data_IF_098306729991
#
_entry.id   IF_098306729991
#
_cell.length_a   1.000
_cell.length_b   1.000
_cell.length_c   1.000
_cell.angle_alpha   90.00
_cell.angle_beta   90.00
_cell.angle_gamma   90.00
#
_symmetry.space_group_name_H-M   'P 1'
#
loop_
_entity.id
_entity.type
_entity.pdbx_description
1 polymer ?
#
# COMPACT_ATOMS: atom_id res chain seq x y z
N UNK A 1 46.52 11.50 -30.59
CA UNK A 1 46.20 12.96 -30.30
C UNK A 1 47.24 13.62 -29.27
N UNK A 2 48.17 14.42 -29.46
CA UNK A 2 48.15 16.03 -28.81
C UNK A 2 47.90 16.45 -27.61
N UNK A 3 48.20 16.09 -26.50
CA UNK A 3 47.09 16.87 -24.93
C UNK A 3 46.48 18.24 -25.43
N UNK A 4 47.44 18.75 -26.02
CA UNK A 4 46.81 20.35 -26.81
C UNK A 4 45.56 20.52 -27.33
N UNK A 5 45.40 19.62 -28.33
CA UNK A 5 44.90 19.39 -29.29
C UNK A 5 43.02 18.58 -28.98
N UNK A 6 43.41 17.92 -28.24
CA UNK A 6 42.43 16.72 -27.18
C UNK A 6 41.76 18.43 -26.16
N UNK A 7 42.63 19.11 -25.59
CA UNK A 7 41.98 20.31 -24.38
C UNK A 7 40.83 21.09 -26.08
N UNK A 8 41.40 21.70 -26.85
CA UNK A 8 40.63 22.17 -28.33
C UNK A 8 39.75 21.71 -28.26
N UNK A 9 39.02 20.52 -28.70
CA UNK A 9 38.16 19.92 -29.25
C UNK A 9 37.41 19.57 -28.04
N UNK A 10 37.76 19.69 -26.82
CA UNK A 10 36.72 19.42 -25.65
C UNK A 10 35.90 20.33 -24.96
N UNK A 11 36.93 21.98 -25.08
CA UNK A 11 36.69 22.73 -24.19
C UNK A 11 35.83 23.43 -23.93
N UNK A 12 34.78 23.34 -24.78
CA UNK A 12 33.37 24.01 -25.23
C UNK A 12 32.49 23.17 -24.39
N UNK A 13 32.59 21.64 -24.67
CA UNK A 13 32.25 20.95 -23.31
C UNK A 13 32.44 20.73 -22.04
N UNK A 14 33.66 21.02 -21.77
CA UNK A 14 33.55 21.15 -20.61
C UNK A 14 33.27 22.43 -19.80
N UNK A 15 33.24 23.55 -20.78
CA UNK A 15 32.61 24.80 -20.02
C UNK A 15 31.02 24.42 -20.25
N UNK A 16 30.74 24.00 -20.96
CA UNK A 16 28.91 23.80 -20.63
C UNK A 16 28.43 22.77 -19.03
N UNK A 17 29.49 21.83 -19.29
CA UNK A 17 29.13 21.50 -17.84
C UNK A 17 29.74 22.17 -16.85
N UNK A 18 30.46 22.96 -16.70
CA UNK A 18 30.78 23.68 -15.65
C UNK A 18 29.88 24.95 -14.91
N UNK A 19 28.78 25.69 -16.02
CA UNK A 19 28.03 26.33 -16.48
C UNK A 19 27.19 25.52 -15.46
N UNK A 20 26.51 24.34 -16.05
CA UNK A 20 25.15 23.41 -15.20
C UNK A 20 25.92 23.47 -13.64
N UNK A 21 27.28 23.04 -13.52
CA UNK A 21 27.83 22.77 -11.95
C UNK A 21 27.65 23.88 -11.16
N UNK A 22 27.82 25.13 -11.81
CA UNK A 22 27.97 26.36 -10.90
C UNK A 22 26.25 26.43 -10.78
N UNK A 23 25.43 26.18 -11.36
CA UNK A 23 23.55 26.36 -11.57
C UNK A 23 23.41 27.71 -12.55
N UNK A 24 24.50 28.23 -13.48
CA UNK A 24 24.23 29.41 -14.01
C UNK A 24 23.17 28.91 -15.31
N UNK A 25 22.91 27.65 -15.95
CA UNK A 25 22.68 27.09 -17.06
C UNK A 25 21.60 25.51 -16.13
N UNK A 26 20.42 25.37 -16.62
CA UNK A 26 19.53 24.69 -16.18
C UNK A 26 19.48 23.45 -17.40
N UNK A 27 19.82 22.27 -17.15
CA UNK A 27 19.35 21.36 -18.13
C UNK A 27 18.57 20.43 -17.59
N UNK A 28 17.61 19.54 -18.80
CA UNK A 28 17.07 18.72 -18.01
C UNK A 28 17.70 17.16 -17.44
N UNK A 29 17.48 16.17 -16.77
CA UNK A 29 17.78 15.24 -16.41
C UNK A 29 18.34 14.13 -17.59
N UNK A 30 17.42 14.17 -18.32
CA UNK A 30 18.04 13.44 -19.79
C UNK A 30 19.68 14.21 -20.40
N UNK A 31 19.77 15.51 -20.43
CA UNK A 31 20.68 16.41 -20.65
C UNK A 31 21.91 15.95 -19.53
N UNK A 32 21.54 15.68 -18.62
CA UNK A 32 22.46 15.62 -17.65
C UNK A 32 23.04 14.57 -17.67
N UNK A 33 22.11 13.21 -17.79
CA UNK A 33 23.14 11.76 -18.09
C UNK A 33 23.75 11.80 -19.54
N UNK A 34 23.74 12.62 -20.86
CA UNK A 34 24.17 12.60 -21.74
C UNK A 34 25.71 13.52 -21.48
N UNK A 35 25.31 14.65 -21.11
CA UNK A 35 26.42 15.47 -20.84
C UNK A 35 27.66 14.40 -20.03
N UNK A 36 27.42 13.65 -18.99
CA UNK A 36 27.75 13.30 -18.00
C UNK A 36 28.78 11.72 -18.64
N UNK A 37 27.97 10.80 -19.12
CA UNK A 37 28.58 9.98 -20.24
C UNK A 37 29.58 10.39 -21.09
N UNK A 38 29.48 11.42 -21.54
CA UNK A 38 30.26 12.13 -23.01
C UNK A 38 31.67 12.68 -21.85
N UNK A 39 31.48 13.09 -20.59
CA UNK A 39 32.54 13.73 -19.41
C UNK A 39 33.37 12.22 -19.48
N UNK A 40 32.99 11.02 -19.26
CA UNK A 40 33.41 10.14 -18.28
C UNK A 40 33.95 9.24 -19.30
N UNK A 41 33.76 9.31 -20.70
CA UNK A 41 34.97 9.00 -21.68
C UNK A 41 35.64 9.93 -21.63
N UNK A 42 35.52 11.22 -22.14
CA UNK A 42 36.93 12.31 -22.12
C UNK A 42 38.23 11.68 -21.06
N UNK A 43 37.03 11.32 -19.53
CA UNK A 43 37.94 11.20 -18.33
C UNK A 43 38.88 9.60 -18.52
N UNK A 44 38.20 8.64 -19.39
CA UNK A 44 38.92 7.51 -19.47
C UNK A 44 39.80 7.51 -20.34
N UNK A 45 39.92 8.26 -21.38
CA UNK A 45 40.70 9.05 -22.29
C UNK A 45 42.30 9.55 -21.87
N UNK A 46 41.98 10.62 -21.17
CA UNK A 46 42.87 11.26 -20.05
C UNK A 46 43.76 10.54 -19.17
N UNK A 47 42.99 10.06 -18.71
CA UNK A 47 43.60 8.70 -17.75
C UNK A 47 44.84 7.65 -18.57
N UNK A 48 44.20 7.39 -19.76
CA UNK A 48 44.39 6.50 -20.57
C UNK A 48 46.44 6.98 -21.16
N UNK A 49 46.12 7.81 -21.86
CA UNK A 49 46.89 8.79 -22.64
C UNK A 49 48.00 9.84 -21.76
N UNK A 50 47.19 10.62 -20.71
CA UNK A 50 47.77 11.95 -20.09
C UNK A 50 47.60 11.15 -18.70
N UNK A 51 48.15 10.09 -17.60
CA UNK A 51 47.23 10.36 -16.19
C UNK A 51 47.88 11.19 -15.78
N UNK A 52 49.25 11.89 -15.83
CA UNK A 52 49.77 12.66 -14.72
C UNK A 52 49.42 14.30 -15.10
N UNK A 53 48.89 14.52 -15.48
CA UNK A 53 48.20 16.31 -16.40
C UNK A 53 46.95 16.50 -15.42
N UNK A 54 47.59 17.83 -15.94
CA UNK A 54 46.09 18.61 -14.83
C UNK A 54 45.15 18.82 -15.43
N UNK A 55 45.14 18.25 -16.65
CA UNK A 55 43.60 18.16 -17.83
C UNK A 55 43.00 16.45 -17.15
N UNK A 56 43.32 15.68 -16.59
CA UNK A 56 43.01 14.81 -16.17
C UNK A 56 42.32 14.76 -14.74
N UNK A 57 42.97 15.82 -14.03
CA UNK A 57 42.26 15.74 -13.01
C UNK A 57 41.33 17.01 -12.78
N UNK A 58 41.61 17.61 -13.73
CA UNK A 58 40.05 18.63 -14.05
C UNK A 58 39.09 18.14 -14.65
N UNK A 59 39.22 17.11 -15.21
CA UNK A 59 38.00 16.25 -15.76
C UNK A 59 37.59 15.30 -14.61
N UNK A 60 38.42 14.83 -13.89
CA UNK A 60 37.84 14.07 -13.01
C UNK A 60 36.89 15.01 -11.77
N UNK A 61 37.53 16.15 -11.55
CA UNK A 61 36.62 17.06 -10.88
C UNK A 61 35.60 17.49 -11.49
N UNK A 62 35.23 17.40 -12.32
CA UNK A 62 34.21 17.87 -13.50
C UNK A 62 33.12 16.72 -13.16
N UNK A 63 33.55 15.40 -13.52
CA UNK A 63 33.05 14.25 -13.03
C UNK A 63 32.35 14.26 -11.94
N UNK A 64 32.84 14.39 -10.78
CA UNK A 64 32.76 13.71 -9.45
C UNK A 64 31.51 14.75 -9.46
N UNK A 65 31.70 16.34 -9.62
CA UNK A 65 30.51 17.29 -9.04
C UNK A 65 28.82 16.96 -10.10
N UNK A 66 29.46 16.53 -11.05
CA UNK A 66 28.16 16.31 -12.28
C UNK A 66 27.44 15.07 -11.69
N UNK A 67 28.29 14.18 -11.37
CA UNK A 67 27.40 13.17 -11.08
C UNK A 67 26.89 13.26 -9.39
N UNK A 68 27.23 13.90 -8.43
CA UNK A 68 26.66 14.70 -7.11
C UNK A 68 25.47 15.27 -7.13
N UNK A 69 25.62 15.96 -8.52
CA UNK A 69 24.12 16.86 -9.30
C UNK A 69 22.85 16.05 -9.41
N UNK A 70 23.37 15.03 -10.60
CA UNK A 70 22.62 13.85 -10.93
C UNK A 70 21.56 13.16 -9.63
N UNK A 71 23.12 12.64 -9.02
CA UNK A 71 22.38 11.86 -8.30
C UNK A 71 21.25 12.46 -6.82
N UNK A 72 21.71 13.74 -6.59
CA UNK A 72 20.82 14.48 -5.78
C UNK A 72 19.62 15.23 -6.46
N UNK A 73 19.82 15.36 -7.68
CA UNK A 73 18.31 15.09 -8.53
C UNK A 73 17.39 14.65 -8.73
N UNK A 74 18.03 13.16 -8.08
CA UNK A 74 16.82 12.00 -7.71
C UNK A 74 15.74 12.67 -6.72
N UNK A 75 14.80 13.98 -6.64
CA UNK A 75 13.99 14.21 -5.88
C UNK A 75 13.11 12.96 -5.90
N UNK A 76 13.12 12.43 -4.02
CA UNK A 76 11.98 11.89 -3.75
C UNK A 76 10.96 12.65 -3.90
N UNK A 77 9.87 12.24 -4.70
CA UNK A 77 8.44 12.57 -4.64
C UNK A 77 7.85 13.51 -3.69
N UNK A 78 7.85 14.69 -3.60
CA UNK A 78 7.59 15.42 -2.53
C UNK A 78 6.00 15.39 -2.67
N UNK A 79 5.75 14.51 -1.59
CA UNK A 79 4.22 13.78 -0.77
C UNK A 79 4.12 12.58 -1.71
N UNK A 80 5.10 11.59 -1.45
CA UNK A 80 4.86 10.01 -1.70
C UNK A 80 4.27 9.64 -0.65
N UNK A 81 3.72 9.79 0.05
CA UNK A 81 2.57 9.36 0.43
C UNK A 81 1.45 9.87 0.33
N UNK A 82 0.84 11.11 0.01
CA UNK A 82 -0.02 11.60 -1.03
C UNK A 82 -0.58 10.45 -2.16
N UNK A 83 0.60 11.23 -3.07
CA UNK A 83 0.65 9.75 -4.16
C UNK A 83 0.40 8.20 -4.33
N UNK A 84 0.73 7.73 -3.42
CA UNK A 84 0.36 6.54 -3.00
C UNK A 84 -1.33 6.44 -2.47
N UNK A 85 -1.49 7.15 -1.87
CA UNK A 85 -3.02 7.01 -1.19
C UNK A 85 -4.01 7.73 -3.08
N UNK A 86 -3.90 8.61 -3.42
CA UNK A 86 -4.31 9.23 -4.42
C UNK A 86 -4.22 8.37 -5.46
N UNK A 87 -3.00 7.98 -5.92
CA UNK A 87 -2.41 7.32 -7.69
C UNK A 87 -2.25 5.99 -7.43
N UNK A 88 -1.44 5.31 -6.58
CA UNK A 88 -1.24 3.86 -6.33
C UNK A 88 -2.37 3.16 -5.85
N UNK A 89 -3.00 3.42 -5.15
CA UNK A 89 -3.86 2.36 -4.07
C UNK A 89 -5.16 2.68 -5.46
N UNK A 90 -5.98 3.83 -5.97
CA UNK A 90 -6.98 3.56 -6.59
C UNK A 90 -6.79 2.79 -7.99
N UNK A 91 -5.60 2.98 -8.56
CA UNK A 91 -4.87 2.31 -9.94
C UNK A 91 -4.97 1.12 -9.61
N UNK A 92 -4.19 0.34 -8.36
CA UNK A 92 -3.85 -1.02 -8.19
C UNK A 92 -5.74 -1.58 -7.83
N UNK A 93 -6.92 -0.86 -7.40
CA UNK A 93 -7.86 -1.44 -7.55
C UNK A 93 -8.27 -1.60 -8.43
N UNK A 94 -8.28 -0.72 -9.36
CA UNK A 94 -8.90 -0.76 -10.52
C UNK A 94 -8.13 -2.09 -11.45
N UNK A 95 -7.12 -2.08 -11.17
CA UNK A 95 -6.01 -3.26 -11.66
C UNK A 95 -6.77 -4.32 -11.08
N UNK A 96 -7.03 -4.59 -10.36
CA UNK A 96 -6.93 -6.12 -9.65
C UNK A 96 -9.06 -6.31 -9.66
N UNK A 97 -9.56 -5.36 -9.67
CA UNK A 97 -11.06 -5.33 -9.76
C UNK A 97 -11.70 -6.45 -9.91
N UNK A 98 -11.44 -7.39 -10.76
CA UNK A 98 -12.20 -8.31 -10.83
C UNK A 98 -12.19 -9.57 -10.04
N UNK A 99 -10.90 -9.77 -8.62
CA UNK A 99 -10.93 -10.23 -7.78
C UNK A 99 -11.06 -9.40 -6.44
N UNK A 100 -11.39 -8.67 -6.35
CA UNK A 100 -12.02 -7.58 -5.87
C UNK A 100 -13.68 -8.56 -5.61
N UNK A 101 -14.34 -8.57 -7.10
CA UNK A 101 -15.78 -8.44 -7.27
C UNK A 101 -15.55 -10.08 -7.11
N UNK A 102 -14.57 -10.95 -7.16
CA UNK A 102 -14.75 -12.43 -7.12
C UNK A 102 -14.98 -12.53 -5.34
N UNK A 103 -14.20 -11.88 -4.63
CA UNK A 103 -14.18 -11.73 -3.40
C UNK A 103 -15.06 -11.32 -2.51
N UNK A 104 -15.91 -10.20 -3.22
CA UNK A 104 -16.93 -9.64 -3.06
C UNK A 104 -18.63 -10.47 -3.09
N UNK A 105 -18.36 -11.27 -4.56
CA UNK A 105 -19.64 -12.16 -4.83
C UNK A 105 -19.33 -13.31 -3.73
N UNK A 106 -18.19 -13.57 -3.33
CA UNK A 106 -17.93 -15.10 -1.75
C UNK A 106 -18.34 -14.26 -1.04
N UNK A 107 -18.08 -13.04 -0.62
CA UNK A 107 -19.18 -12.51 0.79
C UNK A 107 -20.12 -12.26 1.02
N UNK A 108 -21.05 -12.22 0.14
CA UNK A 108 -22.04 -11.83 -0.38
C UNK A 108 -23.09 -13.20 -0.12
N UNK A 109 -22.81 -14.04 -1.11
CA UNK A 109 -22.90 -15.49 -1.10
C UNK A 109 -23.03 -16.26 -0.28
N UNK A 110 -21.92 -16.34 0.86
CA UNK A 110 -21.60 -16.86 2.46
C UNK A 110 -22.15 -16.32 3.50
N UNK A 111 -22.84 -14.88 3.22
CA UNK A 111 -23.46 -14.24 4.17
C UNK A 111 -25.12 -14.41 4.50
N UNK A 112 -25.19 -14.50 3.11
CA UNK A 112 -26.55 -14.86 2.55
C UNK A 112 -26.79 -16.20 3.24
N UNK A 113 -26.05 -17.61 3.11
CA UNK A 113 -26.36 -18.20 3.32
C UNK A 113 -25.62 -18.60 5.32
N UNK A 114 -25.27 -17.57 5.67
CA UNK A 114 -25.50 -17.66 6.89
C UNK A 114 -26.88 -16.95 7.33
N UNK A 115 -27.07 -15.89 7.00
CA UNK A 115 -28.93 -14.96 7.56
C UNK A 115 -29.82 -16.21 6.93
N UNK A 116 -29.71 -16.69 5.66
CA UNK A 116 -30.40 -17.70 5.50
C UNK A 116 -30.83 -19.02 6.44
N UNK A 117 -29.84 -19.69 6.36
CA UNK A 117 -29.46 -20.91 7.79
C UNK A 117 -30.19 -20.77 8.81
N UNK A 118 -30.07 -19.26 9.81
CA UNK A 118 -30.36 -18.38 10.59
C UNK A 118 -31.97 -18.48 10.68
N UNK A 119 -32.59 -18.59 9.30
CA UNK A 119 -34.26 -18.32 9.48
C UNK A 119 -34.74 -19.51 9.19
N UNK A 120 -34.29 -20.24 8.72
CA UNK A 120 -34.91 -21.44 8.85
C UNK A 120 -34.50 -22.40 9.82
N UNK A 121 -33.47 -22.51 10.74
CA UNK A 121 -33.28 -23.14 11.68
C UNK A 121 -32.27 -22.18 13.29
N UNK A 122 -33.21 -22.13 13.86
CA UNK A 122 -33.06 -21.30 15.33
C UNK A 122 -32.10 -22.16 16.01
N UNK A 123 -31.63 -23.20 15.98
CA UNK A 123 -30.50 -23.28 16.88
C UNK A 123 -29.31 -23.50 16.10
N UNK A 124 -29.39 -23.10 14.59
CA UNK A 124 -28.19 -22.64 14.19
C UNK A 124 -27.41 -21.50 14.10
N UNK A 125 -27.97 -20.96 14.66
CA UNK A 125 -27.27 -19.36 15.08
C UNK A 125 -26.49 -19.54 16.89
N UNK A 126 -27.07 -20.43 17.25
CA UNK A 126 -26.42 -21.04 18.41
C UNK A 126 -25.11 -21.75 18.62
N UNK A 127 -25.29 -22.56 17.15
CA UNK A 127 -24.46 -23.63 16.56
C UNK A 127 -23.06 -22.54 16.35
N UNK A 128 -23.14 -21.26 15.54
CA UNK A 128 -22.16 -20.76 14.92
C UNK A 128 -22.01 -19.82 16.00
N UNK A 129 -22.73 -19.30 16.32
CA UNK A 129 -21.80 -18.11 17.50
C UNK A 129 -21.87 -18.22 19.22
N UNK A 130 -22.79 -19.34 19.25
CA UNK A 130 -22.48 -20.40 20.99
C UNK A 130 -23.65 -19.75 21.66
N UNK A 131 -24.04 -20.46 22.88
CA UNK A 131 -25.15 -20.16 23.36
C UNK A 131 -25.32 -18.93 24.89
N UNK A 132 -23.79 -18.90 24.85
CA UNK A 132 -23.82 -17.64 25.83
C UNK A 132 -23.64 -16.14 24.87
N UNK A 133 -22.93 -16.27 24.14
CA UNK A 133 -23.03 -15.17 23.47
C UNK A 133 -24.30 -14.44 22.56
N UNK A 134 -25.42 -15.61 21.75
CA UNK A 134 -26.71 -15.38 21.48
C UNK A 134 -26.92 -14.67 22.35
N UNK A 135 -27.56 -15.80 23.80
CA UNK A 135 -28.41 -14.77 25.04
C UNK A 135 -27.59 -13.69 25.55
N UNK A 136 -26.66 -13.29 25.71
CA UNK A 136 -26.18 -11.59 25.93
C UNK A 136 -26.44 -10.90 24.94
N UNK A 137 -26.24 -10.83 23.23
CA UNK A 137 -27.11 -10.35 22.63
C UNK A 137 -28.09 -9.91 22.57
N UNK A 138 -29.20 -11.30 22.83
CA UNK A 138 -30.89 -10.94 22.91
C UNK A 138 -30.66 -9.76 24.47
N UNK A 139 -30.15 -9.83 24.99
CA UNK A 139 -30.38 -9.63 26.61
C UNK A 139 -29.89 -8.04 26.12
N UNK A 140 -29.01 -7.57 25.13
CA UNK A 140 -28.32 -6.10 25.17
C UNK A 140 -29.78 -5.80 23.52
N UNK A 141 -29.99 -6.56 23.10
CA UNK A 141 -31.16 -6.12 22.06
C UNK A 141 -32.63 -5.44 23.14
N UNK A 142 -32.83 -6.38 24.29
CA UNK A 142 -34.02 -6.10 24.97
C UNK A 142 -33.61 -5.09 25.90
N UNK A 143 -32.67 -4.78 26.74
CA UNK A 143 -31.92 -3.41 26.93
C UNK A 143 -31.65 -1.93 26.53
N UNK A 144 -31.92 -2.48 24.74
CA UNK A 144 -31.72 -1.08 23.92
C UNK A 144 -30.05 -0.80 24.00
N UNK A 145 -29.43 -1.92 24.24
CA UNK A 145 -27.93 -1.50 24.17
C UNK A 145 -27.34 -2.19 23.45
N UNK A 146 -27.80 -2.49 22.36
CA UNK A 146 -27.46 -3.24 21.02
C UNK A 146 -25.95 -3.50 20.91
N UNK A 147 -25.37 -2.49 20.69
CA UNK A 147 -23.80 -2.29 20.96
C UNK A 147 -22.57 -2.66 22.12
N UNK A 148 -23.94 -3.04 23.27
CA UNK A 148 -22.97 -2.91 24.85
C UNK A 148 -22.05 -3.59 24.68
N UNK A 149 -21.66 -4.64 24.14
CA UNK A 149 -20.15 -5.24 24.27
C UNK A 149 -19.30 -4.72 24.21
N UNK A 150 -19.45 -3.20 22.99
CA UNK A 150 -17.99 -2.53 22.97
C UNK A 150 -17.91 -1.15 23.28
N UNK A 151 -19.36 -1.17 24.50
CA UNK A 151 -19.24 0.58 25.05
C UNK A 151 -18.50 0.60 26.34
N UNK A 152 -17.96 -0.73 27.35
CA UNK A 152 -17.68 -0.85 28.07
C UNK A 152 -15.85 -0.46 28.34
N UNK A 153 -15.37 -0.48 27.28
CA UNK A 153 -13.93 0.13 27.33
C UNK A 153 -14.00 1.17 26.23
N UNK A 154 -12.77 2.10 26.74
CA UNK A 154 -12.71 3.34 26.10
C UNK A 154 -12.73 3.48 24.84
N UNK A 155 -12.80 4.15 23.85
CA UNK A 155 -13.26 4.08 22.38
C UNK A 155 -12.06 4.05 21.71
N UNK A 156 -10.81 4.59 22.53
CA UNK A 156 -9.59 4.19 21.74
C UNK A 156 -8.64 2.83 21.64
N UNK A 157 -8.70 2.25 23.06
CA UNK A 157 -8.61 0.84 23.04
C UNK A 157 -9.70 -0.37 22.11
N UNK A 158 -10.83 0.43 22.18
CA UNK A 158 -11.87 -0.50 20.97
C UNK A 158 -11.26 -0.32 20.38
N UNK A 159 -11.25 0.83 19.82
CA UNK A 159 -10.55 0.42 18.06
C UNK A 159 -9.44 0.19 18.03
N UNK A 160 -8.49 -0.09 18.56
CA UNK A 160 -6.94 -0.83 18.61
C UNK A 160 -7.43 -2.14 18.27
N UNK A 161 -8.39 -3.39 19.13
CA UNK A 161 -8.74 -4.14 19.39
C UNK A 161 -9.18 -4.65 18.19
N UNK A 162 -10.14 -4.14 17.44
CA UNK A 162 -11.00 -4.26 16.36
C UNK A 162 -9.59 -4.22 14.98
N UNK A 163 -8.97 -3.01 15.00
CA UNK A 163 -7.84 -3.16 14.19
C UNK A 163 -6.49 -3.93 14.14
N UNK A 164 -6.05 -4.83 15.26
CA UNK A 164 -5.80 -5.86 15.73
C UNK A 164 -6.46 -7.61 15.64
N UNK A 165 -7.38 -7.09 15.72
CA UNK A 165 -8.36 -8.30 15.36
C UNK A 165 -8.25 -8.54 13.50
N UNK A 166 -9.12 -8.09 13.02
CA UNK A 166 -9.06 -7.44 11.59
C UNK A 166 -7.32 -7.86 10.90
N UNK A 167 -6.87 -7.32 11.82
CA UNK A 167 -5.23 -7.34 10.86
C UNK A 167 -4.49 -9.17 11.29
N UNK A 168 -5.33 -9.83 12.42
CA UNK A 168 -4.68 -11.36 12.59
C UNK A 168 -5.80 -11.93 11.37
N UNK A 169 -7.19 -11.65 11.48
CA UNK A 169 -7.97 -12.65 10.49
C UNK A 169 -7.31 -12.19 9.19
N UNK A 170 -7.16 -11.18 8.66
CA UNK A 170 -6.20 -11.03 7.39
C UNK A 170 -5.41 -11.62 7.38
N UNK A 171 -4.23 -12.10 8.17
CA UNK A 171 -3.07 -12.32 8.01
C UNK A 171 -3.40 -14.28 7.99
N UNK A 172 -4.26 -14.37 8.96
CA UNK A 172 -4.66 -16.05 8.55
C UNK A 172 -5.24 -15.84 7.31
N UNK A 173 -6.02 -15.56 6.67
CA UNK A 173 -6.72 -15.20 5.31
C UNK A 173 -5.66 -15.71 4.36
N UNK A 174 -4.53 -14.44 4.56
CA UNK A 174 -3.01 -14.55 3.29
C UNK A 174 -2.60 -16.05 3.56
N UNK A 175 -2.05 -16.30 4.51
CA UNK A 175 -1.44 -17.47 4.78
C UNK A 175 -2.37 -18.91 4.81
N UNK A 176 -3.42 -18.81 4.89
CA UNK A 176 -4.26 -19.89 4.12
C UNK A 176 -4.32 -19.96 2.52
N UNK A 177 -3.84 -18.93 1.98
CA UNK A 177 -3.72 -18.77 0.67
C UNK A 177 -2.76 -19.15 -0.08
N UNK A 178 -1.53 -20.23 0.85
CA UNK A 178 -0.58 -21.27 0.26
C UNK A 178 -1.14 -22.35 0.06
N UNK A 179 -2.85 -23.21 0.74
CA UNK A 179 -3.07 -23.87 0.16
C UNK A 179 -3.96 -23.76 -1.12
N UNK A 180 -3.59 -23.02 -2.16
CA UNK A 180 -4.36 -22.95 -3.20
C UNK A 180 -5.19 -22.32 -3.28
N UNK A 181 -5.32 -21.54 -2.20
CA UNK A 181 -6.42 -20.55 -2.53
C UNK A 181 -7.35 -21.07 -1.50
N UNK A 182 -7.79 -22.11 -1.45
CA UNK A 182 -9.11 -22.89 -0.45
C UNK A 182 -9.29 -22.84 0.62
N UNK A 183 -7.95 -22.15 1.53
CA UNK A 183 -8.02 -22.35 2.96
C UNK A 183 -8.80 -20.77 3.11
N UNK A 184 -8.37 -19.91 2.08
CA UNK A 184 -8.88 -18.39 2.49
C UNK A 184 -9.78 -18.50 2.18
N UNK A 185 -10.94 -19.00 1.10
CA UNK A 185 -11.91 -19.43 1.00
C UNK A 185 -13.04 -19.64 2.26
N UNK A 186 -12.31 -20.71 2.42
CA UNK A 186 -12.85 -21.83 3.46
C UNK A 186 -12.79 -20.68 5.20
N UNK A 187 -11.69 -19.67 5.21
CA UNK A 187 -12.15 -18.69 6.72
C UNK A 187 -12.49 -17.46 6.46
N UNK A 188 -12.82 -17.56 4.76
CA UNK A 188 -13.82 -16.53 4.30
C UNK A 188 -15.36 -16.49 4.71
N UNK A 189 -15.92 -17.68 4.26
CA UNK A 189 -16.57 -18.48 4.68
C UNK A 189 -17.46 -18.58 5.97
N UNK A 190 -16.46 -19.02 7.21
CA UNK A 190 -17.03 -19.15 8.51
C UNK A 190 -17.38 -17.75 9.15
N UNK A 191 -16.13 -16.58 8.77
CA UNK A 191 -16.49 -15.29 9.01
C UNK A 191 -17.57 -15.08 8.56
N UNK A 192 -18.22 -14.97 7.44
CA UNK A 192 -19.22 -14.33 6.58
C UNK A 192 -20.75 -15.49 6.86
N UNK A 193 -20.45 -16.59 7.48
CA UNK A 193 -21.52 -17.01 8.02
C UNK A 193 -22.33 -16.49 9.77
N UNK A 194 -21.00 -16.49 10.51
CA UNK A 194 -20.91 -16.07 10.83
C UNK A 194 -21.72 -14.60 11.28
N UNK A 195 -21.18 -13.66 10.41
CA UNK A 195 -21.83 -12.17 10.29
C UNK A 195 -23.08 -12.49 9.84
N UNK A 196 -23.76 -13.30 8.52
CA UNK A 196 -24.88 -13.37 8.31
C UNK A 196 -25.91 -14.10 9.13
N UNK A 197 -25.59 -14.88 10.26
CA UNK A 197 -26.12 -15.45 11.35
C UNK A 197 -26.59 -14.14 12.03
N UNK A 198 -25.56 -13.87 12.48
CA UNK A 198 -25.04 -12.00 13.57
C UNK A 198 -26.38 -11.57 13.04
N UNK A 199 -26.34 -11.01 11.65
CA UNK A 199 -27.18 -9.44 11.34
C UNK A 199 -28.62 -10.43 11.31
N UNK A 200 -28.51 -11.38 11.10
CA UNK A 200 -30.00 -12.26 11.33
C UNK A 200 -30.71 -12.10 12.43
N UNK A 201 -29.83 -12.37 14.12
CA UNK A 201 -29.92 -12.11 15.47
C UNK A 201 -30.79 -11.02 15.59
N UNK A 202 -30.57 -9.74 15.03
CA UNK A 202 -30.98 -8.31 15.13
C UNK A 202 -32.25 -8.33 14.37
N UNK A 203 -32.42 -9.04 12.76
CA UNK A 203 -33.74 -8.69 12.53
C UNK A 203 -34.65 -9.66 13.15
N UNK A 204 -34.22 -10.63 13.50
CA UNK A 204 -34.91 -11.94 14.52
C UNK A 204 -35.98 -11.06 15.69
N UNK A 205 -35.01 -10.45 16.72
CA UNK A 205 -35.10 -10.44 17.98
C UNK A 205 -35.09 -8.82 18.50
N UNK A 206 -34.64 -7.75 17.36
CA UNK A 206 -34.82 -6.45 17.67
C UNK A 206 -35.75 -6.02 16.53
N UNK A 207 -36.17 -4.24 16.63
CA UNK A 207 -36.69 -3.47 15.54
C UNK A 207 -35.58 -3.13 14.58
N UNK A 208 -35.82 -2.70 13.62
CA UNK A 208 -35.55 -1.90 12.61
C UNK A 208 -34.16 -0.68 12.81
N UNK A 209 -33.96 -0.31 13.71
CA UNK A 209 -33.54 0.76 14.46
C UNK A 209 -31.98 -0.30 15.17
N UNK A 210 -32.69 -1.67 15.70
CA UNK A 210 -31.76 -2.09 16.10
C UNK A 210 -30.91 -2.83 14.98
N UNK A 211 -31.27 -3.10 13.39
CA UNK A 211 -30.49 -3.80 12.74
C UNK A 211 -29.48 -2.90 11.91
N UNK A 212 -30.15 -0.99 12.27
CA UNK A 212 -29.23 -0.85 11.78
C UNK A 212 -27.89 -0.15 12.20
N UNK A 213 -28.47 0.29 13.90
CA UNK A 213 -27.17 0.43 14.78
C UNK A 213 -26.12 -0.62 14.82
N UNK A 214 -27.00 -2.12 14.39
CA UNK A 214 -25.43 -3.12 14.33
C UNK A 214 -25.02 -3.07 13.00
N UNK A 215 -25.22 -2.39 12.14
CA UNK A 215 -24.51 -2.36 11.06
C UNK A 215 -23.32 -0.90 10.79
N UNK A 216 -24.28 0.01 11.83
CA UNK A 216 -22.92 1.23 11.60
C UNK A 216 -22.10 0.77 12.75
N UNK A 217 -21.96 0.13 13.53
CA UNK A 217 -20.89 -0.08 14.65
C UNK A 217 -21.27 0.53 15.64
N UNK A 218 -19.75 1.42 16.48
CA UNK A 218 -19.83 2.35 17.18
C UNK A 218 -19.83 3.77 16.60
#
# INVERSE_FOLDING_TARGET
>A
MREVAFIKQNKEKWQEIERVIEGREKKNPDDLSSLYINLINDLSFAQTYYPKSKTTVYINYLSSRIFQQIYKTKREERNRLLYFYKTEVPLLMYQYRKYLLYAFGFFSIFTLIGAVSAHYDKDFVNLILGDGYVNMTIENIKNKNEVGVYQDEGMLSMSLMIIVNNLRVGAYLFVMGVLGGAGSVFVLFKNCIMLGSFQYLFFQYGDFQSLQSSARGI
#
